data_IF_415124741327
#
_entry.id   IF_415124741327
#
_cell.length_a   1.000
_cell.length_b   1.000
_cell.length_c   1.000
_cell.angle_alpha   90.00
_cell.angle_beta   90.00
_cell.angle_gamma   90.00
#
_symmetry.space_group_name_H-M   'P 1'
#
loop_
_entity.id
_entity.type
_entity.pdbx_description
1 polymer ?
#
# COMPACT_ATOMS: atom_id res chain seq x y z
N UNK A 1 -8.87 2.15 -10.72
CA UNK A 1 -8.68 3.47 -10.15
C UNK A 1 -9.45 4.05 -10.63
N UNK A 2 -9.94 5.29 -10.22
CA UNK A 2 -10.92 6.04 -10.74
C UNK A 2 -10.25 6.82 -12.24
N UNK A 3 -8.73 7.03 -12.16
CA UNK A 3 -7.43 7.80 -13.54
C UNK A 3 -7.88 6.66 -14.52
N UNK A 4 -7.98 5.31 -14.15
CA UNK A 4 -7.98 3.56 -15.30
C UNK A 4 -9.21 3.97 -16.03
N UNK A 5 -10.26 4.42 -15.62
CA UNK A 5 -11.68 4.39 -16.00
C UNK A 5 -11.89 6.11 -16.60
N UNK A 6 -10.53 6.89 -16.68
CA UNK A 6 -10.71 8.17 -17.67
C UNK A 6 -11.12 9.28 -16.39
N UNK A 7 -11.06 8.98 -15.31
CA UNK A 7 -11.78 9.97 -14.39
C UNK A 7 -10.39 11.04 -14.04
N UNK A 8 -10.53 12.24 -14.63
CA UNK A 8 -9.16 12.91 -14.11
C UNK A 8 -9.39 13.78 -12.13
N UNK A 9 -9.19 12.77 -11.74
CA UNK A 9 -8.70 12.71 -10.25
C UNK A 9 -8.11 14.11 -9.48
N UNK A 10 -7.68 14.36 -10.22
CA UNK A 10 -6.73 16.03 -10.01
C UNK A 10 -7.79 16.92 -9.78
N UNK A 11 -8.45 17.18 -11.08
CA UNK A 11 -9.46 18.32 -11.39
C UNK A 11 -10.48 18.25 -10.46
N UNK A 12 -10.96 16.03 -10.17
CA UNK A 12 -12.24 16.20 -9.21
C UNK A 12 -12.38 16.66 -7.57
N UNK A 13 -10.60 16.50 -7.08
CA UNK A 13 -10.26 16.59 -6.03
C UNK A 13 -8.96 17.11 -5.77
N UNK A 14 -8.82 18.51 -6.00
CA UNK A 14 -7.95 19.34 -6.28
C UNK A 14 -7.49 19.43 -4.56
N UNK A 15 -8.06 18.99 -3.53
CA UNK A 15 -7.42 18.87 -2.11
C UNK A 15 -6.26 17.63 -1.57
N UNK A 16 -6.95 16.91 -2.48
CA UNK A 16 -6.08 15.42 -1.98
C UNK A 16 -4.76 15.34 -1.83
N UNK A 17 -4.25 15.75 -3.09
CA UNK A 17 -2.63 16.03 -2.81
C UNK A 17 -2.12 17.02 -1.88
N UNK A 18 -2.56 18.29 -1.88
CA UNK A 18 -2.16 19.32 -0.56
C UNK A 18 -2.41 19.10 0.93
N UNK A 19 -3.17 17.95 1.21
CA UNK A 19 -3.43 17.37 2.27
C UNK A 19 -3.04 16.37 2.32
N UNK A 20 -2.14 15.70 1.96
CA UNK A 20 -1.00 14.45 2.00
C UNK A 20 0.31 15.10 2.13
N UNK A 21 0.63 16.26 1.15
CA UNK A 21 1.56 17.17 1.54
C UNK A 21 1.58 17.85 3.24
N UNK A 22 0.26 18.61 3.46
CA UNK A 22 0.46 19.15 5.10
C UNK A 22 0.56 18.27 6.03
N UNK A 23 0.04 16.40 6.07
CA UNK A 23 -0.39 16.19 7.12
C UNK A 23 0.71 15.01 7.32
N UNK A 24 1.81 14.81 6.14
CA UNK A 24 3.14 13.91 6.39
C UNK A 24 3.57 13.66 7.45
N UNK A 25 3.66 12.99 8.43
CA UNK A 25 4.35 12.73 9.66
C UNK A 25 5.80 13.23 9.57
N UNK A 26 6.42 13.41 11.01
CA UNK A 26 7.57 13.17 10.78
C UNK A 26 8.57 12.32 9.74
N UNK A 27 8.51 11.17 10.34
CA UNK A 27 9.06 9.81 9.62
C UNK A 27 8.61 9.68 8.28
N UNK A 28 8.05 10.63 7.69
CA UNK A 28 7.55 10.38 6.07
C UNK A 28 6.30 9.64 6.05
N UNK A 29 5.57 8.92 6.92
CA UNK A 29 4.23 8.23 6.49
C UNK A 29 3.16 9.28 6.96
N UNK A 30 1.97 8.14 6.62
CA UNK A 30 0.48 9.09 6.97
C UNK A 30 -0.12 8.06 7.92
N UNK A 31 -1.32 8.65 8.86
CA UNK A 31 -2.56 7.89 9.28
C UNK A 31 -3.19 8.16 8.59
N UNK A 32 -4.65 7.04 9.07
CA UNK A 32 -5.87 7.24 9.05
C UNK A 32 -7.05 7.73 10.08
N UNK A 33 -5.87 7.18 11.30
CA UNK A 33 -6.65 7.32 12.59
C UNK A 33 -6.54 9.14 12.89
N UNK A 34 -7.14 9.88 13.15
CA UNK A 34 -7.30 11.30 13.25
C UNK A 34 -6.19 11.01 14.77
N UNK A 35 -6.64 10.71 15.65
CA UNK A 35 -5.78 10.75 17.28
C UNK A 35 -4.37 10.73 17.32
N UNK A 36 -4.28 9.79 15.85
CA UNK A 36 -2.31 9.54 15.61
C UNK A 36 -1.87 11.09 15.38
N UNK A 37 -2.23 11.94 14.44
CA UNK A 37 -1.70 13.35 14.38
C UNK A 37 -1.53 13.81 15.75
N UNK A 38 -2.67 13.70 16.53
CA UNK A 38 -2.30 14.59 18.19
C UNK A 38 -1.10 13.65 19.06
N UNK A 39 -0.50 12.62 18.91
CA UNK A 39 0.62 12.27 19.47
C UNK A 39 1.92 13.02 19.51
N UNK A 40 2.18 13.68 20.68
CA UNK A 40 3.38 14.33 20.78
C UNK A 40 4.46 13.52 21.30
N UNK A 41 4.56 12.64 21.69
CA UNK A 41 5.49 11.79 22.39
C UNK A 41 6.22 10.29 21.33
N UNK A 42 5.23 10.21 20.49
CA UNK A 42 5.48 9.38 19.01
C UNK A 42 5.51 9.61 17.85
N UNK A 43 5.65 8.79 16.92
CA UNK A 43 5.36 9.24 15.34
C UNK A 43 4.64 7.78 14.82
N UNK A 44 3.10 7.84 15.54
CA UNK A 44 2.53 6.79 14.67
C UNK A 44 1.79 6.78 14.02
N UNK A 45 3.01 6.66 12.57
CA UNK A 45 2.57 6.19 10.94
C UNK A 45 2.00 5.39 10.66
N UNK A 46 1.54 5.13 9.59
CA UNK A 46 0.60 3.46 9.31
C UNK A 46 1.55 3.13 7.33
N UNK A 47 1.54 1.85 7.61
CA UNK A 47 1.63 1.34 6.20
C UNK A 47 0.68 1.27 5.24
N UNK A 48 -0.61 1.19 6.18
CA UNK A 48 -2.42 0.85 5.11
C UNK A 48 -2.02 2.23 4.72
N UNK A 49 -2.03 3.43 6.30
CA UNK A 49 -2.35 4.91 5.91
C UNK A 49 -1.12 5.55 4.81
N UNK A 50 0.28 5.22 4.49
CA UNK A 50 0.91 5.85 3.64
C UNK A 50 1.13 4.60 1.98
N UNK A 51 1.10 4.07 1.76
CA UNK A 51 0.80 3.36 0.77
C UNK A 51 0.12 4.11 -0.39
N UNK A 52 -1.38 4.43 -0.11
CA UNK A 52 -2.50 4.39 -1.12
C UNK A 52 -1.86 6.07 -1.61
N UNK A 53 -1.84 6.94 -0.85
CA UNK A 53 -1.09 8.35 -0.88
C UNK A 53 0.36 8.45 -1.17
N UNK A 54 1.13 7.49 -1.36
CA UNK A 54 2.20 7.68 -2.04
C UNK A 54 1.77 7.00 -3.46
N UNK A 55 1.05 5.86 -3.59
CA UNK A 55 0.61 5.75 -4.62
C UNK A 55 0.12 6.83 -6.00
N UNK A 56 -0.82 7.45 -5.53
CA UNK A 56 -1.72 8.62 -5.52
C UNK A 56 -0.68 9.74 -6.25
N UNK A 57 0.22 9.86 -5.29
CA UNK A 57 1.41 11.02 -5.54
C UNK A 57 2.44 10.85 -6.58
N UNK A 58 2.24 9.27 -7.36
CA UNK A 58 3.41 8.48 -8.36
C UNK A 58 2.58 8.68 -9.62
N UNK A 59 1.77 8.87 -9.47
CA UNK A 59 0.33 9.39 -10.69
C UNK A 59 0.77 10.65 -11.22
N UNK A 60 0.91 11.42 -11.98
CA UNK A 60 0.71 12.96 -12.99
C UNK A 60 2.29 13.17 -12.88
N UNK A 61 3.42 12.52 -13.23
CA UNK A 61 4.63 12.85 -13.60
C UNK A 61 5.40 13.80 -12.78
N UNK A 62 6.40 14.63 -12.15
CA UNK A 62 7.42 15.33 -11.50
C UNK A 62 6.90 16.73 -11.33
N UNK A 63 5.81 16.26 -10.30
CA UNK A 63 4.64 17.35 -9.26
C UNK A 63 5.43 18.32 -8.71
N UNK A 64 5.00 19.18 -8.34
CA UNK A 64 5.93 20.54 -7.41
C UNK A 64 6.68 19.85 -6.45
N UNK A 65 7.81 20.74 -6.18
CA UNK A 65 8.79 20.50 -5.67
C UNK A 65 8.18 20.04 -4.18
N UNK A 66 7.44 20.16 -3.44
CA UNK A 66 6.46 19.70 -2.06
C UNK A 66 6.05 18.52 -2.70
N UNK A 67 5.52 18.12 -3.71
CA UNK A 67 4.97 16.55 -4.17
C UNK A 67 6.36 15.70 -3.72
N UNK A 68 7.53 16.49 -4.81
CA UNK A 68 8.55 15.40 -5.06
C UNK A 68 9.24 15.41 -3.36
N UNK A 69 9.35 16.08 -2.60
CA UNK A 69 9.58 15.97 -1.29
C UNK A 69 8.92 15.00 -0.49
N UNK A 70 7.27 14.82 -0.46
CA UNK A 70 6.52 13.85 0.04
C UNK A 70 6.61 12.64 -0.75
N UNK A 71 7.18 12.72 -1.86
CA UNK A 71 7.34 11.31 -2.32
C UNK A 71 9.06 10.71 -2.28
N UNK A 72 9.48 11.40 -1.79
CA UNK A 72 10.91 11.10 -0.99
C UNK A 72 10.80 10.64 0.21
N UNK A 73 10.58 11.56 1.27
CA UNK A 73 10.07 11.29 2.63
C UNK A 73 9.48 9.78 2.51
N UNK A 74 7.84 9.91 2.26
CA UNK A 74 7.10 8.32 1.89
C UNK A 74 8.06 6.91 1.29
N UNK A 75 8.82 6.99 0.57
CA UNK A 75 9.38 6.10 -0.11
C UNK A 75 10.59 5.74 1.03
N UNK A 76 11.39 6.50 1.87
CA UNK A 76 12.04 6.26 3.16
C UNK A 76 11.43 5.65 4.33
N UNK A 77 10.25 6.20 4.67
CA UNK A 77 9.09 5.34 5.61
C UNK A 77 8.79 4.19 5.04
N UNK A 78 8.57 3.74 3.75
CA UNK A 78 8.52 2.49 3.35
C UNK A 78 9.78 1.95 3.31
N UNK A 79 11.26 2.14 2.90
CA UNK A 79 12.13 1.46 3.17
C UNK A 79 12.95 1.12 4.68
N UNK A 80 12.55 1.93 5.92
CA UNK A 80 12.95 1.93 7.30
C UNK A 80 12.25 0.65 7.77
N UNK A 81 10.78 0.18 6.84
CA UNK A 81 9.78 -0.64 7.19
C UNK A 81 9.82 -2.34 6.75
N UNK A 82 10.78 -1.92 5.78
CA UNK A 82 11.38 -3.22 4.86
C UNK A 82 10.10 -3.99 4.62
N UNK A 83 9.29 -3.17 4.14
CA UNK A 83 7.24 -3.73 3.34
C UNK A 83 6.95 -4.75 4.29
N UNK A 84 7.40 -5.62 5.67
CA UNK A 84 6.78 -6.56 6.07
C UNK A 84 7.02 -5.95 7.90
N UNK A 85 7.26 -4.57 8.12
CA UNK A 85 7.29 -4.62 9.67
C UNK A 85 6.07 -3.50 9.97
N UNK A 86 5.38 -3.93 10.95
CA UNK A 86 4.22 -3.26 11.43
C UNK A 86 4.69 -2.11 12.74
N UNK A 87 4.02 -1.24 13.20
CA UNK A 87 4.19 -0.18 13.58
C UNK A 87 5.11 -0.02 15.07
N UNK A 88 6.50 0.51 15.15
CA UNK A 88 6.86 0.36 16.53
C UNK A 88 6.52 1.22 17.37
N UNK A 89 6.14 2.49 17.12
CA UNK A 89 4.60 3.00 18.15
C UNK A 89 3.66 2.17 19.23
N UNK A 90 3.29 2.81 19.80
CA UNK A 90 2.12 2.11 21.11
C UNK A 90 0.73 2.63 20.24
N UNK A 91 0.44 3.54 19.70
CA UNK A 91 -0.73 3.79 19.22
C UNK A 91 -0.87 3.12 18.31
N UNK A 92 0.11 2.61 17.00
CA UNK A 92 -0.63 1.62 16.12
C UNK A 92 -0.41 0.53 16.32
N UNK A 93 -0.04 -0.45 17.69
CA UNK A 93 0.54 -1.33 17.75
C UNK A 93 -0.34 -3.12 17.15
N UNK A 94 -1.46 -2.49 16.58
CA UNK A 94 -2.17 -3.07 15.98
C UNK A 94 -1.54 -3.95 14.85
N UNK A 95 -0.85 -2.64 13.75
CA UNK A 95 -0.26 -2.81 12.73
C UNK A 95 1.23 -4.08 13.11
N UNK A 96 1.53 -4.65 14.06
CA UNK A 96 2.77 -5.48 14.32
C UNK A 96 1.99 -6.92 14.14
N UNK A 97 0.82 -6.84 14.66
CA UNK A 97 -0.23 -8.14 14.25
C UNK A 97 -0.45 -8.24 12.99
N UNK A 98 -1.52 -6.85 12.28
CA UNK A 98 -1.59 -6.89 10.97
C UNK A 98 -0.23 -6.96 10.02
N UNK A 99 1.14 -6.98 10.25
CA UNK A 99 1.85 -7.50 9.56
C UNK A 99 2.27 -8.75 9.19
N UNK A 100 2.01 -9.68 9.92
CA UNK A 100 2.10 -11.03 9.37
C UNK A 100 0.84 -11.38 8.57
N UNK A 101 -0.23 -10.67 8.31
CA UNK A 101 -0.81 -11.31 7.45
C UNK A 101 -0.81 -10.51 5.88
N UNK A 102 -0.07 -9.65 6.43
CA UNK A 102 0.54 -8.96 5.10
C UNK A 102 1.04 -9.03 4.35
N UNK A 103 2.02 -10.01 4.50
CA UNK A 103 2.13 -11.90 3.56
C UNK A 103 1.34 -12.40 2.64
N UNK A 104 0.37 -12.82 3.08
CA UNK A 104 -0.78 -13.61 2.21
C UNK A 104 -1.35 -12.40 1.18
N UNK A 105 -0.87 -12.41 0.49
CA UNK A 105 -1.59 -11.64 -0.74
C UNK A 105 -3.41 -11.34 -1.03
N UNK A 106 -3.84 -10.56 -1.26
CA UNK A 106 -5.32 -10.95 -1.54
C UNK A 106 -5.31 -10.07 -2.72
N UNK A 107 -6.86 -10.13 -3.81
CA UNK A 107 -7.14 -9.71 -4.04
C UNK A 107 -9.33 -9.64 -4.08
N UNK A 108 -9.71 -8.67 -4.48
CA UNK A 108 -9.50 -7.03 -4.74
C UNK A 108 -8.57 -6.91 -3.11
N UNK A 109 -7.83 -5.72 -3.12
CA UNK A 109 -7.20 -5.62 -2.05
C UNK A 109 -8.25 -4.50 -1.04
N UNK A 110 -9.20 -3.56 -1.99
CA UNK A 110 -9.46 -2.31 -1.13
C UNK A 110 -8.33 -1.01 -0.99
N UNK A 111 -8.27 -0.59 0.49
CA UNK A 111 -7.21 0.09 0.68
C UNK A 111 -6.27 -0.63 1.73
N UNK A 112 -6.15 -2.32 1.81
CA UNK A 112 -5.35 -2.84 2.74
C UNK A 112 -4.29 -2.97 2.18
N UNK A 113 -3.31 -3.18 2.87
CA UNK A 113 -1.97 -3.59 2.34
C UNK A 113 -1.72 -5.46 2.59
N UNK A 114 -0.99 -5.45 1.63
CA UNK A 114 -0.24 -6.77 1.36
C UNK A 114 1.34 -6.67 0.70
N UNK A 115 2.55 -7.24 1.19
CA UNK A 115 3.82 -7.01 1.04
C UNK A 115 4.15 -6.82 -0.71
N UNK A 116 2.89 -6.94 -1.82
CA UNK A 116 3.03 -6.77 -3.01
C UNK A 116 2.97 -5.64 -3.80
N UNK A 117 1.72 -5.27 -2.98
CA UNK A 117 1.17 -3.72 -3.21
C UNK A 117 2.91 -2.98 -2.58
N UNK A 118 2.91 -3.21 -1.17
CA UNK A 118 4.73 -2.55 -0.84
C UNK A 118 5.38 -2.33 -1.73
N UNK A 119 6.06 -3.78 -2.54
CA UNK A 119 6.66 -3.42 -3.52
C UNK A 119 7.05 -3.12 -5.00
N UNK A 120 6.03 -3.23 -5.00
CA UNK A 120 5.44 -2.38 -6.14
C UNK A 120 5.30 -1.01 -6.65
N UNK A 121 5.26 -0.15 -5.22
CA UNK A 121 4.94 0.97 -5.00
C UNK A 121 6.61 1.51 -5.18
N UNK A 122 7.12 0.91 -4.35
CA UNK A 122 8.73 1.45 -3.77
C UNK A 122 9.36 1.02 -5.14
N UNK A 123 9.31 -0.11 -5.67
CA UNK A 123 10.14 0.30 -6.97
C UNK A 123 9.78 1.21 -8.43
N UNK A 124 8.31 1.76 -7.92
CA UNK A 124 8.21 3.04 -9.22
C UNK A 124 8.37 3.84 -8.31
N UNK A 125 8.67 3.81 -7.80
CA UNK A 125 9.32 5.42 -6.47
C UNK A 125 10.60 4.91 -6.42
N UNK A 126 11.23 4.15 -6.85
CA UNK A 126 12.76 3.86 -7.14
C UNK A 126 12.77 4.31 -8.72
N UNK A 127 12.75 4.40 -9.53
CA UNK A 127 12.14 4.46 -10.84
C UNK A 127 11.95 6.28 -10.46
N UNK A 128 10.80 6.88 -10.53
CA UNK A 128 10.22 7.66 -10.58
C UNK A 128 11.41 9.20 -9.97
N UNK A 129 11.96 8.71 -8.79
CA UNK A 129 12.75 9.55 -8.23
C UNK A 129 14.24 9.47 -8.22
N UNK A 130 14.43 8.59 -9.15
CA UNK A 130 16.11 8.44 -9.48
C UNK A 130 16.95 7.98 -8.21
N UNK A 131 16.02 7.85 -6.97
CA UNK A 131 16.73 7.55 -5.89
C UNK A 131 17.32 6.08 -5.62
N UNK A 132 18.21 5.51 -5.26
CA UNK A 132 18.47 3.99 -4.59
C UNK A 132 17.66 3.70 -4.03
N UNK A 133 17.75 2.01 -4.14
CA UNK A 133 16.56 1.23 -3.55
C UNK A 133 17.87 0.28 -2.66
N UNK A 134 17.52 0.24 -1.22
CA UNK A 134 18.25 -0.54 -0.77
C UNK A 134 17.79 -1.96 -0.94
N UNK A 135 18.56 -2.95 -1.01
CA UNK A 135 18.20 -4.20 -0.98
C UNK A 135 17.50 -5.01 0.19
N UNK A 136 18.35 -4.70 0.80
CA UNK A 136 17.72 -5.21 2.17
C UNK A 136 16.63 -4.44 2.69
N UNK A 137 15.82 -3.64 2.17
CA UNK A 137 14.82 -3.18 2.30
C UNK A 137 13.26 -4.53 1.75
N UNK A 138 13.97 -4.40 0.72
CA UNK A 138 13.17 -5.34 -0.35
C UNK A 138 13.39 -7.07 -0.86
N UNK A 139 14.22 -7.09 -0.10
CA UNK A 139 15.12 -9.01 -0.29
C UNK A 139 14.06 -9.90 0.54
N UNK A 140 13.84 -9.76 1.79
CA UNK A 140 12.77 -10.43 2.15
C UNK A 140 10.97 -10.73 1.69
N UNK A 141 11.01 -9.76 1.10
CA UNK A 141 9.69 -10.19 0.06
C UNK A 141 9.98 -10.33 -1.07
N UNK A 142 11.20 -10.41 -1.95
CA UNK A 142 11.36 -10.47 -3.70
C UNK A 142 11.61 -12.32 -3.28
N UNK A 143 12.55 -12.40 -2.13
CA UNK A 143 13.11 -14.24 -2.29
C UNK A 143 11.74 -15.08 -1.45
N UNK A 144 11.04 -14.30 -0.50
CA UNK A 144 9.34 -15.16 -0.38
C UNK A 144 8.56 -15.04 -1.52
N UNK A 145 8.73 -13.71 -2.45
CA UNK A 145 7.74 -14.21 -3.39
C UNK A 145 8.44 -14.93 -5.15
N UNK A 146 9.51 -15.18 -5.04
CA UNK A 146 10.19 -16.02 -6.02
C UNK A 146 10.09 -17.70 -5.03
N UNK A 147 9.88 -18.01 -3.99
CA UNK A 147 10.48 -18.96 -3.76
C UNK A 147 8.77 -19.87 -3.94
N UNK A 148 7.75 -18.35 -3.42
CA UNK A 148 6.05 -19.34 -3.04
C UNK A 148 5.61 -19.46 -4.80
N UNK A 149 6.08 -18.24 -5.47
CA UNK A 149 5.23 -18.49 -6.82
C UNK A 149 6.45 -18.73 -7.95
N UNK A 150 7.49 -19.99 -8.19
CA UNK A 150 8.30 -20.21 -9.02
C UNK A 150 7.93 -19.75 -10.32
N UNK A 151 6.81 -20.47 -10.93
CA UNK A 151 5.75 -20.24 -12.08
C UNK A 151 5.55 -18.69 -12.81
N UNK A 152 6.04 -18.00 -11.65
CA UNK A 152 5.55 -16.44 -11.69
C UNK A 152 3.88 -16.39 -11.31
N UNK A 153 3.09 -16.90 -11.62
CA UNK A 153 1.63 -17.06 -11.06
C UNK A 153 1.35 -17.00 -9.71
N UNK A 154 0.87 -15.79 -9.33
CA UNK A 154 0.36 -14.97 -7.85
C UNK A 154 -1.08 -15.51 -7.94
N UNK A 155 -1.17 -16.45 -7.13
CA UNK A 155 -2.36 -16.95 -5.96
C UNK A 155 -2.87 -15.96 -5.20
N UNK A 156 -4.13 -15.77 -4.65
CA UNK A 156 -5.30 -15.20 -3.86
C UNK A 156 -5.08 -16.14 -2.10
N UNK A 157 -4.54 -15.56 -1.64
CA UNK A 157 -4.25 -16.68 -0.35
C UNK A 157 -4.68 -15.61 1.01
N UNK A 158 -5.54 -14.16 0.96
CA UNK A 158 -6.46 -13.95 2.35
C UNK A 158 -7.69 -13.30 1.50
N UNK A 159 -8.75 -13.49 2.05
CA UNK A 159 -10.16 -12.78 1.97
C UNK A 159 -9.91 -11.53 2.99
N UNK A 160 -9.94 -10.35 3.09
CA UNK A 160 -9.69 -9.19 3.67
C UNK A 160 -11.22 -8.85 4.36
N UNK A 161 -11.64 -9.10 3.74
CA UNK A 161 -13.49 -9.15 3.82
C UNK A 161 -13.94 -10.42 5.05
N UNK A 162 -13.61 -11.35 5.28
CA UNK A 162 -13.68 -12.79 5.70
C UNK A 162 -13.81 -12.91 7.16
N UNK A 163 -14.77 -13.28 7.97
CA UNK A 163 -15.05 -12.78 9.42
C UNK A 163 -15.26 -11.55 10.19
N UNK A 164 -14.97 -10.23 8.91
CA UNK A 164 -15.69 -8.81 9.31
C UNK A 164 -16.71 -8.40 9.77
N UNK A 165 -16.84 -7.29 10.55
CA UNK A 165 -17.94 -6.53 10.49
C UNK A 165 -17.96 -5.67 9.47
N UNK A 166 -19.14 -4.86 9.23
CA UNK A 166 -19.63 -3.68 8.66
C UNK A 166 -20.51 -2.88 9.04
N UNK A 167 -20.29 -1.33 8.94
CA UNK A 167 -21.95 -0.53 9.23
C UNK A 167 -22.40 -0.32 8.38
N UNK A 168 -23.72 -0.78 8.55
CA UNK A 168 -24.70 -0.75 7.91
C UNK A 168 -25.88 0.72 7.74
N UNK A 169 -25.98 1.28 6.67
CA UNK A 169 -26.31 2.43 6.42
C UNK A 169 -27.95 2.15 6.78
N UNK A 170 -27.96 3.24 7.26
CA UNK A 170 -29.77 3.77 8.49
C UNK A 170 -30.38 4.76 7.65
N UNK A 171 -31.40 4.18 7.12
CA UNK A 171 -32.28 5.25 6.75
C UNK A 171 -32.87 6.98 7.30
N UNK A 172 -32.38 6.42 8.54
CA UNK A 172 -32.91 7.82 9.53
C UNK A 172 -31.34 8.15 10.24
N UNK A 173 -30.48 7.89 9.89
CA UNK A 173 -29.02 8.40 10.30
C UNK A 173 -28.94 8.17 11.74
N UNK A 174 -29.79 7.59 12.49
CA UNK A 174 -29.58 6.37 13.52
C UNK A 174 -28.54 5.61 13.76
N UNK A 175 -27.77 5.76 15.09
CA UNK A 175 -26.03 4.68 14.81
C UNK A 175 -26.24 4.03 14.47
N UNK A 176 -25.59 3.50 12.98
CA UNK A 176 -25.68 2.33 12.10
C UNK A 176 -25.20 1.03 12.97
N UNK A 177 -26.54 0.38 12.90
CA UNK A 177 -25.94 -0.99 13.49
C UNK A 177 -24.50 -1.89 12.61
N UNK A 178 -23.51 -2.49 13.74
CA UNK A 178 -22.70 -3.57 13.30
C UNK A 178 -23.92 -4.81 12.75
N UNK A 179 -22.95 -5.53 11.82
CA UNK A 179 -23.59 -6.56 10.64
C UNK A 179 -22.35 -7.19 10.06
N UNK A 180 -22.50 -8.58 9.85
CA UNK A 180 -21.37 -9.07 9.32
C UNK A 180 -21.24 -8.67 7.78
N UNK A 181 -20.10 -8.34 7.31
CA UNK A 181 -19.38 -8.40 5.72
C UNK A 181 -20.06 -9.03 4.52
N UNK A 182 -21.34 -8.56 3.87
CA UNK A 182 -21.54 -9.67 2.79
C UNK A 182 -20.93 -9.35 1.79
N UNK A 183 -21.07 -10.50 0.88
CA UNK A 183 -20.02 -10.47 -0.61
C UNK A 183 -21.24 -9.97 -1.76
N UNK A 184 -20.70 -9.85 -2.88
CA UNK A 184 -21.39 -9.93 -3.94
C UNK A 184 -20.65 -11.00 -5.25
N UNK A 185 -21.18 -11.21 -6.40
CA UNK A 185 -20.77 -12.38 -7.11
C UNK A 185 -19.13 -11.80 -7.59
N UNK A 186 -19.33 -10.50 -7.97
CA UNK A 186 -17.55 -10.38 -8.41
C UNK A 186 -16.71 -10.06 -7.70
N UNK A 187 -16.90 -10.01 -6.42
CA UNK A 187 -15.86 -10.29 -5.11
C UNK A 187 -15.60 -11.83 -4.97
N UNK A 188 -16.83 -12.39 -4.81
CA UNK A 188 -16.51 -13.50 -4.88
C UNK A 188 -15.72 -14.95 -5.90
N UNK A 189 -15.91 -14.07 -7.09
CA UNK A 189 -15.33 -14.69 -8.04
C UNK A 189 -13.90 -13.95 -8.47
N UNK A 190 -13.84 -13.08 -7.66
CA UNK A 190 -12.14 -12.49 -7.91
C UNK A 190 -11.15 -12.81 -6.24
N UNK A 191 -12.00 -12.97 -5.49
CA UNK A 191 -11.14 -13.04 -4.09
C UNK A 191 -11.25 -14.71 -3.75
N UNK A 192 -11.07 -15.55 -4.81
CA UNK A 192 -11.33 -16.99 -4.74
C UNK A 192 -10.06 -17.70 -3.71
N UNK A 193 -9.50 -18.23 -2.34
CA UNK A 193 -7.89 -18.53 -2.36
C UNK A 193 -7.63 -19.75 -2.95
N UNK A 194 -6.50 -19.27 -3.33
CA UNK A 194 -6.32 -20.47 -3.45
C UNK A 194 -5.86 -20.51 -5.15
N UNK A 195 -6.74 -19.91 -6.01
CA UNK A 195 -6.68 -19.51 -7.27
C UNK A 195 -6.05 -18.11 -7.82
N UNK A 196 -5.38 -18.51 -9.31
CA UNK A 196 -4.59 -17.67 -9.59
C UNK A 196 -5.30 -15.80 -9.66
N UNK A 197 -4.42 -15.35 -9.84
CA UNK A 197 -5.11 -13.50 -9.75
C UNK A 197 -4.01 -12.99 -11.19
N UNK A 198 -4.98 -12.71 -12.30
CA UNK A 198 -4.29 -12.01 -13.32
C UNK A 198 -3.40 -10.83 -12.79
N UNK A 199 -4.08 -9.52 -11.90
CA UNK A 199 -4.06 -8.56 -11.01
C UNK A 199 -2.66 -8.69 -10.74
N UNK A 200 -2.69 -9.59 -9.92
CA UNK A 200 -1.40 -9.84 -8.58
C UNK A 200 -0.42 -10.29 -9.47
N UNK A 201 -0.46 -11.32 -10.53
CA UNK A 201 0.33 -11.91 -11.55
C UNK A 201 1.35 -10.88 -12.24
N UNK A 202 0.38 -9.87 -13.01
CA UNK A 202 0.66 -8.83 -13.56
C UNK A 202 1.70 -7.85 -12.48
N UNK A 203 0.92 -6.99 -11.39
CA UNK A 203 2.17 -6.16 -10.84
C UNK A 203 2.96 -7.18 -10.42
N UNK A 204 3.34 -8.40 -9.94
CA UNK A 204 4.21 -8.60 -9.87
C UNK A 204 5.61 -9.24 -10.81
N UNK A 205 4.46 -9.30 -12.14
CA UNK A 205 5.83 -9.32 -13.22
C UNK A 205 6.38 -7.83 -13.75
N UNK A 206 5.69 -6.87 -13.29
CA UNK A 206 6.00 -5.67 -13.39
C UNK A 206 6.88 -5.57 -12.25
N UNK A 207 6.72 -5.32 -10.93
CA UNK A 207 7.78 -5.26 -10.13
C UNK A 207 9.05 -6.07 -10.25
N UNK A 208 9.06 -7.05 -10.65
CA UNK A 208 9.97 -7.88 -10.99
C UNK A 208 11.29 -7.10 -11.89
N UNK A 209 10.30 -6.76 -13.17
CA UNK A 209 10.84 -5.93 -14.05
C UNK A 209 11.57 -4.83 -13.97
N UNK A 210 10.80 -3.88 -12.57
CA UNK A 210 11.57 -2.42 -12.65
C UNK A 210 12.59 -3.03 -11.41
N UNK A 211 12.43 -3.72 -10.54
CA UNK A 211 14.08 -4.65 -9.77
C UNK A 211 15.28 -4.93 -10.72
N UNK A 212 14.76 -5.33 -11.86
CA UNK A 212 15.77 -5.69 -12.98
C UNK A 212 16.38 -4.81 -13.26
N UNK A 213 15.51 -3.36 -13.80
CA UNK A 213 15.76 -2.38 -14.34
C UNK A 213 16.56 -1.47 -13.52
N UNK A 214 16.29 -1.35 -12.03
CA UNK A 214 17.10 -0.32 -11.22
C UNK A 214 18.43 -1.15 -10.69
N UNK A 215 18.70 -2.59 -10.35
CA UNK A 215 19.33 -3.49 -10.41
C UNK A 215 20.81 -2.79 -12.06
N UNK A 216 20.61 -3.06 -13.36
CA UNK A 216 21.18 -2.75 -14.09
C UNK A 216 21.48 -1.17 -14.57
N UNK A 217 20.79 -0.16 -13.49
CA UNK A 217 21.03 0.79 -13.49
C UNK A 217 21.94 1.86 -12.40
N UNK A 218 22.23 -0.19 -11.45
CA UNK A 218 23.11 0.53 -10.33
C UNK A 218 22.23 1.20 -8.99
N UNK A 219 21.12 1.08 -8.91
CA UNK A 219 19.95 1.71 -7.89
C UNK A 219 19.43 1.25 -7.18
N UNK A 220 19.95 -0.36 -7.57
CA UNK A 220 19.27 -1.48 -6.83
C UNK A 220 20.90 -1.44 -5.77
N UNK A 221 20.79 -1.44 -4.16
CA UNK A 221 22.54 -0.79 -3.40
C UNK A 221 22.02 -2.10 -2.57
N UNK A 222 23.15 -2.67 -2.04
CA UNK A 222 23.68 -3.20 -0.96
C UNK A 222 23.43 -2.43 0.18
#
# INVERSE_FOLDING_TARGET
MLAACGIDVESALPWVKPWFVRYQMADGGLNCDNTAYLQTGECPSSMVGTVAPLEAMLLGGAGASEQRAFVARAGGFMIDRALIHGSRSVHNAEERDAAVAWRALTFPRFYFYDVLRGLAVLVRWAEATGQPLPEAAVSTVVNALVERWPDGVVRVERQVHAGKTTILPTADRSPSPRAMASTFPLLDATSRLGEPSEALTRQWSEARAGLLRLARAGRLVT
#
